data_IF_560036412906
#
_entry.id   IF_560036412906
#
_cell.length_a   1.000
_cell.length_b   1.000
_cell.length_c   1.000
_cell.angle_alpha   90.00
_cell.angle_beta   90.00
_cell.angle_gamma   90.00
#
_symmetry.space_group_name_H-M   'P 1'
#
loop_
_entity.id
_entity.type
_entity.pdbx_description
1 polymer ?
#
# COMPACT_ATOMS: atom_id res chain seq x y z
N UNK A 1 12.08 -8.48 -6.73
CA UNK A 1 11.83 -8.99 -5.12
C UNK A 1 10.36 -9.59 -5.40
N UNK A 2 9.28 -10.27 -4.36
CA UNK A 2 8.18 -10.41 -4.67
C UNK A 2 6.98 -9.86 -3.24
N UNK A 3 5.96 -9.54 -3.29
CA UNK A 3 5.17 -9.28 -2.70
C UNK A 3 4.03 -10.59 -2.65
N UNK A 4 2.93 -11.39 -1.35
CA UNK A 4 1.95 -11.55 -1.43
C UNK A 4 1.22 -10.89 -0.97
N UNK A 5 -0.40 -11.10 -1.22
CA UNK A 5 -1.36 -10.89 -0.31
C UNK A 5 -2.58 -11.72 -0.39
N UNK A 6 -2.84 -11.70 0.43
CA UNK A 6 -4.22 -12.98 0.34
C UNK A 6 -5.38 -12.00 0.52
N UNK A 7 -6.37 -12.07 0.00
CA UNK A 7 -7.99 -11.48 -0.05
C UNK A 7 -8.85 -12.02 1.15
N UNK A 8 -9.45 -11.50 1.73
CA UNK A 8 -10.92 -11.95 2.00
C UNK A 8 -11.53 -13.05 1.60
N UNK A 9 -11.53 -12.79 0.56
CA UNK A 9 -12.20 -13.94 -0.59
C UNK A 9 -11.52 -15.40 -0.55
N UNK A 10 -10.35 -15.44 -0.42
CA UNK A 10 -9.55 -16.46 -0.26
C UNK A 10 -8.35 -16.12 -1.44
N UNK A 11 -8.45 -15.64 -2.21
CA UNK A 11 -7.63 -14.78 -3.53
C UNK A 11 -6.06 -14.65 -2.85
N UNK A 12 -5.12 -14.77 -3.39
CA UNK A 12 -4.22 -14.55 -3.57
C UNK A 12 -3.56 -13.62 -4.69
N UNK A 13 -3.00 -12.40 -4.59
CA UNK A 13 -2.70 -11.31 -5.43
C UNK A 13 -1.21 -11.32 -4.87
N UNK A 14 -0.28 -11.84 -6.27
CA UNK A 14 0.96 -11.82 -6.24
C UNK A 14 1.87 -10.85 -7.29
N UNK A 15 3.00 -9.93 -6.61
CA UNK A 15 3.44 -8.94 -7.37
C UNK A 15 4.97 -9.23 -7.49
N UNK A 16 5.31 -9.76 -8.60
CA UNK A 16 6.36 -9.84 -9.02
C UNK A 16 7.77 -9.11 -9.79
N UNK A 17 8.75 -9.27 -9.14
CA UNK A 17 9.80 -7.91 -10.34
C UNK A 17 9.76 -6.66 -9.71
N UNK A 18 9.50 -6.39 -8.40
CA UNK A 18 9.89 -5.24 -7.75
C UNK A 18 11.11 -4.75 -7.26
N UNK A 19 11.40 -3.74 -7.49
CA UNK A 19 12.72 -3.41 -7.12
C UNK A 19 13.13 -2.80 -5.90
N UNK A 20 13.93 -2.47 -5.16
CA UNK A 20 14.19 -1.90 -3.95
C UNK A 20 14.11 -0.59 -3.66
N UNK A 21 13.97 0.25 -4.85
CA UNK A 21 13.43 2.05 -4.84
C UNK A 21 11.66 1.64 -4.64
N UNK A 22 11.07 0.74 -5.37
CA UNK A 22 9.36 0.75 -5.59
C UNK A 22 9.43 -0.22 -4.27
N UNK A 23 9.64 -0.74 -3.78
CA UNK A 23 9.43 -1.15 -2.49
C UNK A 23 9.38 0.13 -1.72
N UNK A 24 10.31 0.48 -1.49
CA UNK A 24 10.86 1.82 -0.35
C UNK A 24 9.46 2.89 -0.42
N UNK A 25 8.99 3.37 -1.79
CA UNK A 25 7.71 3.87 -2.10
C UNK A 25 6.46 3.34 -1.62
N UNK A 26 5.96 1.90 -2.04
CA UNK A 26 5.10 1.34 -1.41
C UNK A 26 4.97 1.45 -0.45
N UNK A 27 5.68 1.30 0.98
CA UNK A 27 5.65 1.26 2.02
C UNK A 27 6.33 2.78 2.98
N UNK A 28 6.58 3.73 2.06
CA UNK A 28 6.38 5.14 2.71
C UNK A 28 4.82 5.78 1.99
N UNK A 29 4.26 5.87 3.28
CA UNK A 29 2.99 6.48 3.44
C UNK A 29 2.92 8.06 2.41
N UNK A 30 4.02 9.16 2.57
CA UNK A 30 4.29 10.06 2.21
C UNK A 30 4.18 9.97 0.54
N UNK A 31 5.64 8.98 -0.11
CA UNK A 31 5.73 9.18 -1.53
C UNK A 31 4.20 8.49 -2.35
N UNK A 32 3.60 7.62 -1.41
CA UNK A 32 2.36 6.89 -2.48
C UNK A 32 1.03 7.47 -2.05
N UNK A 33 0.80 8.64 -0.81
CA UNK A 33 -0.26 9.50 -0.75
C UNK A 33 0.03 10.37 -2.36
N UNK A 34 1.63 11.14 -2.22
CA UNK A 34 1.58 12.06 -3.47
C UNK A 34 1.22 11.28 -4.75
N UNK A 35 1.42 10.12 -5.20
CA UNK A 35 1.24 9.17 -5.98
C UNK A 35 0.16 8.73 -6.11
N UNK A 36 -0.75 8.25 -5.46
CA UNK A 36 -2.21 8.15 -5.42
C UNK A 36 -3.51 9.78 -5.24
N UNK A 37 -2.97 11.03 -5.30
CA UNK A 37 -3.74 11.89 -4.93
C UNK A 37 -4.19 12.18 -3.68
N UNK A 38 -4.06 11.07 -2.84
CA UNK A 38 -4.49 11.29 -1.36
C UNK A 38 -4.02 11.42 -0.11
N UNK A 39 -5.00 12.70 0.47
CA UNK A 39 -4.14 12.87 1.72
C UNK A 39 -3.34 12.85 2.69
N UNK A 40 -2.81 12.72 3.25
CA UNK A 40 -1.23 12.30 3.67
C UNK A 40 -2.34 11.97 5.25
N UNK A 41 -2.89 12.94 5.48
CA UNK A 41 -3.39 12.65 7.25
C UNK A 41 -4.62 11.68 6.99
N UNK A 42 -5.41 11.53 5.66
CA UNK A 42 -6.26 10.26 5.80
C UNK A 42 -5.74 9.20 5.47
N UNK A 43 -4.40 9.00 4.82
CA UNK A 43 -3.70 7.74 4.75
C UNK A 43 -2.86 7.63 5.97
N UNK A 44 -2.56 8.25 6.83
CA UNK A 44 -2.02 8.11 7.79
C UNK A 44 -3.38 7.84 9.30
N UNK A 45 -4.46 8.03 9.11
CA UNK A 45 -5.17 7.55 9.93
C UNK A 45 -6.07 6.48 9.68
N UNK A 46 -6.05 6.04 8.32
CA UNK A 46 -6.07 4.68 8.08
C UNK A 46 -4.74 3.57 8.74
N UNK A 47 -3.91 4.19 8.40
CA UNK A 47 -2.77 2.89 8.80
C UNK A 47 -3.00 3.19 10.14
N UNK A 48 -2.96 4.21 11.16
CA UNK A 48 -3.54 4.05 12.88
C UNK A 48 -4.05 3.30 13.09
N UNK A 49 -5.70 2.92 12.18
CA UNK A 49 -6.75 2.03 12.30
C UNK A 49 -6.17 0.59 12.34
N UNK A 50 -5.13 0.28 12.13
CA UNK A 50 -4.43 -0.96 11.36
C UNK A 50 -4.46 -1.57 9.97
N UNK A 51 -4.64 -0.49 9.33
CA UNK A 51 -4.66 -0.63 7.59
C UNK A 51 -3.02 -0.99 7.61
N UNK A 52 -2.90 -1.95 5.81
CA UNK A 52 -1.55 -1.63 5.76
C UNK A 52 -1.77 -0.63 4.93
N UNK A 53 -0.26 -0.41 4.45
CA UNK A 53 -0.03 0.77 3.97
C UNK A 53 -0.84 1.28 2.38
N UNK A 54 -0.92 -0.10 1.56
CA UNK A 54 -1.43 -0.35 0.38
C UNK A 54 -2.71 0.05 0.59
N UNK A 55 -3.66 -0.91 1.50
CA UNK A 55 -4.93 -0.43 1.93
C UNK A 55 -5.05 0.93 2.39
N UNK A 56 -4.43 1.14 3.18
CA UNK A 56 -5.13 2.67 3.38
C UNK A 56 -4.95 3.46 2.42
N UNK A 57 -4.27 3.37 1.48
CA UNK A 57 -4.21 4.33 -0.23
C UNK A 57 -4.86 3.83 -1.04
N UNK A 58 -6.00 2.55 -0.80
CA UNK A 58 -6.97 2.24 -2.04
C UNK A 58 -8.14 3.56 -1.89
N UNK A 59 -8.52 3.71 -2.92
CA UNK A 59 -9.63 5.01 -2.79
C UNK A 59 -10.69 3.69 -3.45
N UNK A 60 -11.87 3.33 -2.83
CA UNK A 60 -13.26 3.03 -2.98
C UNK A 60 -13.90 4.17 -3.96
#
# INVERSE_FOLDING_TARGET
MKITFEKDDGQTVIWTGINDEDLSNFLNITAVAKHFNININTASARVSRGWCVLKALATE
#
